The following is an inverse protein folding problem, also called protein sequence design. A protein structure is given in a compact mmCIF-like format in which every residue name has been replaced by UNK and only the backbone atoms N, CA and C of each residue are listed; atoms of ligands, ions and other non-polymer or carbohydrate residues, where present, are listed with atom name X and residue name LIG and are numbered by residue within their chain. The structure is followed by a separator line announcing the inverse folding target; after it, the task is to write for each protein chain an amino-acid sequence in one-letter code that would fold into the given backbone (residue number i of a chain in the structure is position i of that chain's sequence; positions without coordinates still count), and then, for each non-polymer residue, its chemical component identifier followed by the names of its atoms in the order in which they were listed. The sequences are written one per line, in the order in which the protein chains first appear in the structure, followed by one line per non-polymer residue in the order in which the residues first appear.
data_IF_592412413928
#
_entry.id   IF_592412413928
#
_cell.length_a   1.000
_cell.length_b   1.000
_cell.length_c   1.000
_cell.angle_alpha   90.00
_cell.angle_beta   90.00
_cell.angle_gamma   90.00
#
_symmetry.space_group_name_H-M   'P 1'
#
loop_
_entity.id
_entity.type
_entity.pdbx_description
1 polymer ?
#
# COMPACT_ATOMS: atom_id res chain seq x y z
N UNK A 1 -43.63 14.82 -9.24
CA UNK A 1 -43.51 13.76 -9.72
C UNK A 1 -41.59 13.62 -8.95
N UNK A 2 -41.65 13.55 -7.21
CA UNK A 2 -39.87 13.21 -7.10
C UNK A 2 -39.65 11.67 -6.59
N UNK A 3 -38.77 11.11 -7.05
CA UNK A 3 -38.29 10.02 -6.95
C UNK A 3 -37.91 10.26 -5.08
N UNK A 4 -38.67 9.40 -4.22
CA UNK A 4 -38.33 8.75 -2.77
C UNK A 4 -37.21 8.30 -2.89
N UNK A 5 -36.24 8.27 -1.97
CA UNK A 5 -35.16 7.52 -1.60
C UNK A 5 -33.52 8.18 -2.39
N UNK A 6 -32.87 8.21 -1.37
CA UNK A 6 -31.43 7.96 -1.79
C UNK A 6 -31.51 6.62 -2.23
N UNK A 7 -31.00 6.22 -3.55
CA UNK A 7 -30.23 4.84 -3.75
C UNK A 7 -29.16 5.20 -3.03
N UNK A 8 -29.11 4.58 -1.66
CA UNK A 8 -27.54 3.73 -1.34
C UNK A 8 -26.90 2.97 -2.38
N UNK A 9 -26.26 3.83 -3.30
CA UNK A 9 -25.22 3.30 -3.66
C UNK A 9 -24.13 1.98 -3.05
N UNK A 10 -24.35 0.87 -2.46
CA UNK A 10 -23.50 0.10 -1.71
C UNK A 10 -22.17 -0.20 -2.71
N UNK A 11 -21.23 0.96 -2.88
CA UNK A 11 -20.28 1.66 -4.20
C UNK A 11 -19.24 1.13 -3.23
N UNK A 12 -18.96 0.05 -3.51
CA UNK A 12 -17.43 -0.03 -3.77
C UNK A 12 -17.15 -0.81 -2.07
N UNK A 13 -16.77 -2.30 -2.05
CA UNK A 13 -15.37 -2.73 -1.48
C UNK A 13 -14.40 -2.40 -2.49
N UNK A 14 -14.19 -0.92 -2.39
CA UNK A 14 -12.88 -0.17 -3.18
C UNK A 14 -11.22 -0.70 -2.06
N UNK A 15 -10.88 -1.82 -2.54
CA UNK A 15 -9.68 -2.39 -2.05
C UNK A 15 -8.80 -1.17 -2.34
N UNK A 16 -7.90 -0.46 -1.99
CA UNK A 16 -7.17 0.62 -1.94
C UNK A 16 -5.93 -0.01 -1.83
N UNK A 17 -5.35 -0.03 -3.07
CA UNK A 17 -4.02 -0.35 -3.25
C UNK A 17 -3.52 0.46 -3.43
N UNK A 18 -2.29 0.60 -2.77
CA UNK A 18 -0.82 1.81 -3.22
C UNK A 18 0.08 1.24 -3.21
N UNK A 19 0.97 1.07 -4.03
CA UNK A 19 2.96 1.18 -4.30
C UNK A 19 3.77 1.70 -4.17
N UNK A 20 5.29 1.38 -3.62
CA UNK A 20 6.11 2.44 -3.87
C UNK A 20 7.10 1.35 -3.87
N UNK A 21 7.61 2.58 -5.02
CA UNK A 21 9.24 2.01 -6.05
C UNK A 21 10.06 2.76 -5.43
N UNK A 22 11.32 2.40 -5.30
CA UNK A 22 12.72 2.49 -4.71
C UNK A 22 13.64 1.90 -6.04
N UNK A 23 14.68 2.75 -6.28
CA UNK A 23 15.43 2.30 -7.61
C UNK A 23 16.65 1.79 -6.53
N UNK A 24 17.53 1.23 -6.55
CA UNK A 24 18.71 0.85 -5.63
C UNK A 24 19.82 0.85 -6.81
N UNK A 25 20.44 1.72 -7.30
CA UNK A 25 21.65 1.88 -8.12
C UNK A 25 22.85 0.61 -7.72
N UNK A 26 22.98 0.04 -8.55
CA UNK A 26 24.37 -1.08 -8.58
C UNK A 26 25.36 -0.16 -7.89
N UNK A 27 25.84 -1.19 -6.80
CA UNK A 27 27.28 -0.81 -6.16
C UNK A 27 27.86 -1.88 -5.07
N UNK A 28 28.26 -2.33 -5.11
CA UNK A 28 29.23 -3.31 -3.79
C UNK A 28 27.83 -3.29 -2.51
N UNK A 29 27.41 -2.51 -1.85
CA UNK A 29 26.33 -2.76 -1.31
C UNK A 29 24.45 -2.73 -1.47
N UNK A 30 24.49 -3.06 -2.95
CA UNK A 30 23.13 -3.45 -3.64
C UNK A 30 22.44 -4.67 -3.41
N UNK A 31 23.06 -5.53 -3.13
CA UNK A 31 22.28 -6.94 -2.21
C UNK A 31 22.28 -7.18 -1.22
N UNK A 32 23.06 -6.41 -0.46
CA UNK A 32 22.46 -6.13 0.66
C UNK A 32 21.43 -5.36 1.61
N UNK A 33 21.46 -3.86 0.55
CA UNK A 33 20.28 -3.18 1.07
C UNK A 33 18.95 -3.93 0.13
N UNK A 34 18.96 -4.53 -1.11
CA UNK A 34 17.70 -5.64 -1.31
C UNK A 34 17.29 -6.60 -0.19
N UNK A 35 18.26 -7.39 0.19
CA UNK A 35 17.70 -7.72 1.27
C UNK A 35 17.96 -7.47 2.60
N UNK A 36 17.80 -6.66 2.67
CA UNK A 36 17.48 -5.74 4.18
C UNK A 36 15.80 -5.33 3.51
N UNK A 37 15.86 -4.73 2.57
CA UNK A 37 14.33 -4.60 2.31
C UNK A 37 13.25 -5.70 2.12
N UNK A 38 13.87 -6.63 1.94
CA UNK A 38 13.00 -8.26 1.61
C UNK A 38 12.76 -8.44 3.05
N UNK A 39 13.40 -8.06 3.99
CA UNK A 39 13.47 -8.77 5.70
C UNK A 39 12.67 -7.87 5.90
N UNK A 40 12.94 -6.81 5.97
CA UNK A 40 11.86 -5.71 6.26
C UNK A 40 10.50 -6.05 6.03
N UNK A 41 10.35 -5.97 4.53
CA UNK A 41 8.86 -6.59 3.90
C UNK A 41 7.80 -7.72 5.27
N UNK A 42 8.78 -8.89 4.88
CA UNK A 42 8.52 -10.14 5.57
C UNK A 42 7.78 -9.87 6.96
N UNK A 43 8.93 -8.95 7.97
CA UNK A 43 8.83 -8.34 9.11
C UNK A 43 7.61 -7.55 9.53
N UNK A 44 7.42 -6.72 8.51
CA UNK A 44 6.25 -5.85 8.42
C UNK A 44 5.02 -6.30 8.17
N UNK A 45 3.79 -5.82 8.91
CA UNK A 45 2.81 -6.52 8.26
C UNK A 45 1.84 -5.46 8.35
N UNK A 46 2.26 -3.79 9.31
CA UNK A 46 1.00 -2.82 9.09
C UNK A 46 1.95 -1.30 8.82
N UNK A 47 1.22 -1.02 7.66
CA UNK A 47 1.73 0.85 7.41
C UNK A 47 0.75 1.85 7.63
N UNK A 48 1.76 2.70 7.83
CA UNK A 48 1.43 4.05 7.80
C UNK A 48 1.67 5.23 7.30
N UNK A 49 0.86 5.42 5.99
CA UNK A 49 1.61 6.54 5.06
C UNK A 49 0.60 7.31 4.87
N UNK A 50 1.62 8.60 4.82
CA UNK A 50 0.69 10.02 4.93
C UNK A 50 1.04 10.68 3.64
N UNK A 51 -0.10 10.83 2.77
CA UNK A 51 0.38 11.50 1.50
C UNK A 51 0.74 13.08 1.78
N UNK A 52 0.94 14.29 0.86
CA UNK A 52 1.29 15.31 0.68
C UNK A 52 -0.35 16.16 0.95
N UNK A 53 -1.10 15.55 0.96
CA UNK A 53 -2.91 16.63 1.38
C UNK A 53 -3.27 16.32 2.76
N UNK A 54 -1.94 15.40 3.64
CA UNK A 54 -2.15 14.82 5.06
C UNK A 54 -3.06 14.00 5.29
N UNK A 55 -3.51 13.48 4.33
CA UNK A 55 -4.25 11.97 4.37
C UNK A 55 -3.94 10.71 4.83
N UNK A 56 -4.45 10.69 5.78
CA UNK A 56 -3.11 9.21 6.68
C UNK A 56 -4.14 7.89 5.99
N UNK A 57 -3.25 6.87 5.64
CA UNK A 57 -3.82 5.30 5.54
C UNK A 57 -2.89 4.35 6.10
N UNK A 58 -3.81 3.05 6.46
CA UNK A 58 -3.54 2.44 7.87
C UNK A 58 -3.77 1.31 6.49
N UNK A 59 -2.72 0.17 6.09
CA UNK A 59 -2.73 -0.21 5.24
C UNK A 59 -1.41 -1.77 5.52
N UNK A 60 -1.83 -2.98 5.17
CA UNK A 60 -0.90 -4.27 5.52
C UNK A 60 0.04 -4.72 4.09
N UNK A 61 1.05 -4.69 4.52
CA UNK A 61 1.63 -4.93 3.34
C UNK A 61 1.36 -6.28 2.40
N UNK A 62 1.02 -6.46 1.23
CA UNK A 62 0.33 -7.68 0.54
C UNK A 62 1.47 -7.95 -0.44
N UNK A 63 2.59 -6.98 -0.73
CA UNK A 63 3.47 -7.93 -1.82
C UNK A 63 4.75 -7.36 -2.00
N UNK A 64 5.84 -7.88 -2.56
CA UNK A 64 7.40 -7.90 -2.52
C UNK A 64 7.72 -7.82 -3.91
N UNK A 65 8.33 -7.22 -4.68
CA UNK A 65 8.75 -7.45 -5.90
C UNK A 65 10.50 -6.76 -5.73
N UNK A 66 11.58 -7.30 -6.14
CA UNK A 66 12.92 -6.96 -6.62
C UNK A 66 13.74 -7.29 -8.32
N UNK A 67 12.85 -6.95 -9.11
CA UNK A 67 13.75 -7.20 -10.40
C UNK A 67 14.82 -6.32 -10.51
N UNK A 68 15.88 -6.82 -11.49
CA UNK A 68 17.58 -6.68 -11.37
C UNK A 68 16.73 -5.98 -13.28
N UNK A 69 17.55 -4.33 -12.93
CA UNK A 69 17.60 -3.69 -14.01
C UNK A 69 19.03 -3.39 -14.26
N UNK A 70 19.15 -2.54 -16.13
CA UNK A 70 20.59 -2.79 -16.13
C UNK A 70 21.22 -1.53 -15.81
N UNK A 71 21.00 -1.03 -14.47
CA UNK A 71 21.85 -0.16 -13.41
C UNK A 71 21.47 -0.52 -12.22
N UNK A 72 21.08 -1.52 -11.79
CA UNK A 72 20.73 -1.48 -10.19
C UNK A 72 19.34 -2.76 -10.49
N UNK A 73 18.51 -2.85 -8.93
CA UNK A 73 17.69 -3.43 -8.97
C UNK A 73 16.34 -2.57 -8.56
N UNK A 74 15.29 -2.69 -8.91
CA UNK A 74 13.92 -1.95 -8.40
C UNK A 74 13.37 -2.39 -7.82
N UNK A 75 13.10 -2.17 -6.97
CA UNK A 75 12.33 -2.78 -5.05
C UNK A 75 10.78 -2.23 -5.36
N UNK A 76 10.07 -3.00 -5.37
CA UNK A 76 8.48 -2.46 -5.04
C UNK A 76 7.60 -3.54 -3.89
N UNK A 77 7.11 -2.10 -3.22
CA UNK A 77 6.33 -2.49 -1.91
C UNK A 77 4.87 -2.52 -2.47
N UNK A 78 4.06 -3.32 -2.37
CA UNK A 78 2.54 -2.99 -2.51
C UNK A 78 1.74 -3.39 -1.28
N UNK A 79 0.75 -1.86 -1.11
CA UNK A 79 0.32 -2.45 0.39
C UNK A 79 -1.58 -2.17 0.64
N UNK A 80 -2.52 -2.91 1.07
CA UNK A 80 -3.48 -2.74 0.89
C UNK A 80 -4.34 -1.95 1.77
N UNK A 81 -5.03 -1.10 2.07
CA UNK A 81 -5.59 -0.39 3.15
C UNK A 81 -6.68 -1.14 3.71
N UNK A 82 -6.15 -0.87 4.90
CA UNK A 82 -7.21 -1.93 5.76
C UNK A 82 -8.43 -0.90 6.38
N UNK A 83 -9.50 -1.84 5.55
CA UNK A 83 -10.75 -0.91 5.65
C UNK A 83 -11.33 -1.35 7.18
N UNK A 84 -11.63 0.05 7.79
CA UNK A 84 -12.05 -0.16 8.83
C UNK A 84 -13.59 -0.25 8.65
N UNK A 85 -14.42 -0.92 8.43
CA UNK A 85 -15.89 -0.89 8.70
C UNK A 85 -16.18 -0.72 9.91
N UNK A 86 -16.52 0.71 10.11
CA UNK A 86 -16.96 1.11 11.40
C UNK A 86 -18.83 0.76 10.74
N UNK A 87 -19.29 -0.18 11.88
CA UNK A 87 -20.65 -0.47 11.95
C UNK A 87 -21.45 0.87 12.10
N UNK A 88 -22.19 0.88 11.29
CA UNK A 88 -23.23 2.37 11.67
C UNK A 88 -23.46 2.72 13.00
N UNK A 89 -22.99 4.01 13.57
CA UNK A 89 -23.57 3.99 14.92
C UNK A 89 -24.45 4.51 14.86
N UNK A 90 -25.54 3.29 15.75
CA UNK A 90 -26.80 3.52 15.63
C UNK A 90 -26.61 3.57 17.21
N UNK A 91 -26.42 5.80 17.36
CA UNK A 91 -27.92 5.91 18.53
C UNK A 91 -27.55 7.74 18.31
#
# INVERSE_FOLDING_TARGET
MGRPHPVTAWGEHQTDTWSMTIDIPDGDDRMDIVDELQAWAEARRTLVVRDNRGRVWISTLTGFSSPDTDWGSQVTFEATRVSSHLPGGVR
#
